data_IF_415927655420
#
_entry.id   IF_415927655420
#
_cell.length_a   1.000
_cell.length_b   1.000
_cell.length_c   1.000
_cell.angle_alpha   90.00
_cell.angle_beta   90.00
_cell.angle_gamma   90.00
#
_symmetry.space_group_name_H-M   'P 1'
#
loop_
_entity.id
_entity.type
_entity.pdbx_description
1 polymer ?
#
# COMPACT_ATOMS: atom_id res chain seq x y z
N UNK A 1 7.59 7.24 27.97
CA UNK A 1 8.65 6.17 26.40
C UNK A 1 7.79 4.93 26.43
N UNK A 2 7.21 4.42 27.68
CA UNK A 2 6.10 2.99 27.19
C UNK A 2 4.86 3.57 26.81
N UNK A 3 4.35 4.92 27.56
CA UNK A 3 3.06 5.40 26.34
C UNK A 3 3.06 5.33 24.95
N UNK A 4 4.24 5.76 24.53
CA UNK A 4 4.50 6.16 23.15
C UNK A 4 4.25 5.14 22.35
N UNK A 5 5.93 3.93 23.07
CA UNK A 5 5.64 2.72 22.48
C UNK A 5 3.90 2.21 22.49
N UNK A 6 3.30 2.09 23.20
CA UNK A 6 1.89 1.49 23.24
C UNK A 6 0.90 2.41 22.21
N UNK A 7 0.43 3.68 22.30
CA UNK A 7 0.13 4.12 21.30
C UNK A 7 0.91 4.09 19.48
N UNK A 8 2.27 3.51 19.83
CA UNK A 8 2.59 3.18 18.37
C UNK A 8 2.43 2.20 17.90
N UNK A 9 1.73 1.45 18.76
CA UNK A 9 1.40 -0.47 18.38
C UNK A 9 -0.24 -0.34 17.87
N UNK A 10 -0.82 0.32 19.35
CA UNK A 10 -2.16 0.86 18.57
C UNK A 10 -2.55 0.83 17.54
N UNK A 11 -1.88 2.21 17.18
CA UNK A 11 -1.77 3.10 16.22
C UNK A 11 -1.80 1.96 15.09
N UNK A 12 -0.57 0.84 14.73
CA UNK A 12 -0.42 0.66 13.71
C UNK A 12 -1.47 -0.54 13.82
N UNK A 13 -1.96 -0.96 14.48
CA UNK A 13 -3.38 -2.38 14.65
C UNK A 13 -3.99 -1.39 13.77
N UNK A 14 -4.49 -0.09 14.48
CA UNK A 14 -5.92 0.43 13.86
C UNK A 14 -5.77 0.67 12.72
N UNK A 15 -4.71 1.21 11.90
CA UNK A 15 -4.31 1.75 10.30
C UNK A 15 -4.57 0.24 9.88
N UNK A 16 -3.55 -0.83 9.79
CA UNK A 16 -4.02 -2.22 9.61
C UNK A 16 -5.64 -2.45 9.63
N UNK A 17 -6.20 -2.60 10.10
CA UNK A 17 -7.59 -2.93 10.37
C UNK A 17 -8.69 -2.20 9.41
N UNK A 18 -8.21 -0.52 9.91
CA UNK A 18 -8.77 0.51 9.10
C UNK A 18 -8.68 0.38 7.61
N UNK A 19 -7.73 0.48 7.27
CA UNK A 19 -7.60 -0.54 5.71
C UNK A 19 -8.31 -1.69 5.62
N UNK A 20 -8.00 -2.46 6.10
CA UNK A 20 -9.09 -3.35 5.89
C UNK A 20 -10.34 -3.12 5.47
N UNK A 21 -11.26 -2.53 5.97
CA UNK A 21 -12.12 -1.89 6.16
C UNK A 21 -12.52 -1.23 5.78
N UNK A 22 -12.00 -0.13 4.74
CA UNK A 22 -12.26 0.65 3.74
C UNK A 22 -12.12 -0.17 2.17
N UNK A 23 -11.30 -1.04 2.10
CA UNK A 23 -10.95 -0.87 0.78
C UNK A 23 -12.33 -3.04 1.06
N UNK A 24 -12.66 -3.25 1.95
CA UNK A 24 -13.61 -4.33 1.64
C UNK A 24 -14.78 -3.47 1.50
N UNK A 25 -15.17 -2.27 1.32
CA UNK A 25 -16.18 -1.57 1.98
C UNK A 25 -16.15 -0.75 0.87
N UNK A 26 -14.99 -0.17 0.23
CA UNK A 26 -14.95 0.00 -1.31
C UNK A 26 -15.75 -1.02 -2.57
N UNK A 27 -15.11 -1.76 -2.37
CA UNK A 27 -14.88 -3.51 -3.10
C UNK A 27 -16.89 -3.54 -2.63
N UNK A 28 -17.38 -3.54 -1.96
CA UNK A 28 -18.50 -3.73 -1.85
C UNK A 28 -19.68 -2.36 -2.79
N UNK A 29 -19.59 -1.57 -2.21
CA UNK A 29 -19.83 -0.13 -2.99
C UNK A 29 -19.63 -0.55 -5.14
N UNK A 30 -18.49 -1.04 -4.97
CA UNK A 30 -18.16 -0.84 -6.16
C UNK A 30 -18.65 -1.93 -7.50
N UNK A 31 -19.18 -3.27 -6.37
CA UNK A 31 -20.15 -4.16 -6.74
C UNK A 31 -21.56 -4.04 -7.23
N UNK A 32 -21.89 -2.64 -5.65
CA UNK A 32 -23.31 -2.31 -5.71
C UNK A 32 -23.67 -1.45 -7.21
N UNK A 33 -22.38 -0.79 -7.77
CA UNK A 33 -22.66 0.14 -8.94
C UNK A 33 -21.83 -0.94 -9.99
N UNK A 34 -22.04 -2.06 -10.31
CA UNK A 34 -21.63 -2.57 -11.42
C UNK A 34 -20.63 -2.01 -12.00
N UNK A 35 -19.38 -2.14 -11.19
CA UNK A 35 -18.37 -2.23 -11.80
C UNK A 35 -17.64 -3.65 -12.16
N UNK A 36 -16.75 -3.63 -13.03
CA UNK A 36 -15.96 -4.72 -13.82
C UNK A 36 -15.13 -5.67 -12.46
N UNK A 37 -15.39 -6.90 -12.69
CA UNK A 37 -14.52 -7.81 -11.53
C UNK A 37 -12.94 -7.29 -11.73
N UNK A 38 -12.29 -7.13 -12.67
CA UNK A 38 -10.69 -7.11 -12.59
C UNK A 38 -10.74 -5.61 -12.26
N UNK A 39 -11.50 -4.90 -12.20
CA UNK A 39 -11.61 -3.36 -11.44
C UNK A 39 -11.60 -3.22 -10.28
N UNK A 40 -12.41 -4.00 -9.65
CA UNK A 40 -12.83 -4.55 -7.71
C UNK A 40 -11.53 -5.11 -7.71
N UNK A 41 -11.11 -6.35 -8.06
CA UNK A 41 -10.02 -6.64 -7.46
C UNK A 41 -8.67 -6.03 -8.01
N UNK A 42 -8.06 -5.33 -8.79
CA UNK A 42 -7.45 -4.23 -9.01
C UNK A 42 -6.96 -3.36 -7.80
N UNK A 43 -7.87 -2.93 -7.66
CA UNK A 43 -8.58 -1.83 -6.33
C UNK A 43 -8.42 -2.44 -5.19
N UNK A 44 -8.73 -3.44 -4.74
CA UNK A 44 -8.69 -4.32 -3.87
C UNK A 44 -7.40 -4.69 -3.05
N UNK A 45 -6.72 -4.90 -4.32
CA UNK A 45 -5.30 -5.49 -4.28
C UNK A 45 -3.94 -4.36 -4.20
N UNK A 46 -4.24 -3.04 -5.27
CA UNK A 46 -3.56 -1.61 -4.87
C UNK A 46 -3.77 -1.22 -3.83
N UNK A 47 -5.34 -0.75 -3.22
CA UNK A 47 -5.07 0.10 -2.07
C UNK A 47 -4.90 -0.79 -1.22
N UNK A 48 -5.17 -1.71 -0.78
CA UNK A 48 -4.94 -2.42 0.53
C UNK A 48 -3.70 -2.30 1.24
N UNK A 49 -2.83 -2.46 0.76
CA UNK A 49 -1.17 -2.42 0.50
C UNK A 49 -0.89 -0.46 1.09
N UNK A 50 -1.42 -0.04 -0.24
CA UNK A 50 -0.79 1.36 -0.39
C UNK A 50 -1.91 2.54 0.94
N UNK A 51 -2.83 2.21 1.08
CA UNK A 51 -3.65 2.87 2.00
C UNK A 51 -2.82 3.35 3.08
N UNK A 52 -2.11 2.22 3.97
CA UNK A 52 -1.61 3.06 4.94
C UNK A 52 -0.46 3.99 5.06
N UNK A 53 0.04 3.59 4.14
CA UNK A 53 1.79 4.25 3.54
C UNK A 53 1.04 5.54 3.18
N UNK A 54 0.02 5.84 2.51
CA UNK A 54 -0.53 6.88 2.26
C UNK A 54 -0.94 7.84 3.55
N UNK A 55 -1.13 7.09 4.79
CA UNK A 55 -2.01 7.94 5.27
C UNK A 55 -1.21 8.40 6.01
N UNK A 56 0.04 7.73 6.02
CA UNK A 56 1.28 7.80 7.18
C UNK A 56 2.07 9.00 6.47
N UNK A 57 2.08 9.05 4.86
CA UNK A 57 2.93 9.96 4.34
C UNK A 57 2.21 11.37 4.22
N UNK A 58 0.74 11.35 4.20
CA UNK A 58 -0.04 12.86 3.92
C UNK A 58 -0.25 13.46 5.41
N UNK A 59 -0.08 12.56 6.82
CA UNK A 59 0.21 12.99 7.82
C UNK A 59 1.69 13.39 8.20
N UNK A 60 2.40 12.58 8.01
CA UNK A 60 4.13 13.20 7.84
C UNK A 60 4.23 14.77 7.31
N UNK A 61 3.65 14.80 6.37
CA UNK A 61 3.88 15.95 5.49
C UNK A 61 3.20 17.63 6.20
N UNK A 62 1.91 16.94 6.65
CA UNK A 62 0.93 18.02 7.60
C UNK A 62 1.53 18.59 8.61
N UNK A 63 2.62 17.83 9.11
CA UNK A 63 3.78 17.78 10.35
C UNK A 63 5.04 18.46 10.09
N UNK A 64 5.09 19.06 8.23
CA UNK A 64 5.96 19.64 7.75
C UNK A 64 7.60 18.41 8.32
N UNK A 65 7.35 16.79 8.60
CA UNK A 65 8.39 16.07 8.55
C UNK A 65 8.48 14.99 7.68
N UNK A 66 8.46 15.50 6.12
CA UNK A 66 8.45 14.85 5.09
C UNK A 66 9.57 13.14 4.98
N UNK A 67 10.38 13.38 5.82
CA UNK A 67 11.71 13.03 6.11
C UNK A 67 11.60 11.42 6.90
N UNK A 68 9.83 11.79 7.46
CA UNK A 68 9.43 10.27 7.87
C UNK A 68 8.30 9.94 6.93
N UNK A 69 8.03 10.30 5.43
CA UNK A 69 7.19 9.30 5.03
C UNK A 69 8.19 9.27 3.89
N UNK A 70 9.31 9.84 3.78
CA UNK A 70 10.69 9.32 2.55
C UNK A 70 11.04 7.99 3.23
N UNK A 71 11.39 8.16 4.53
CA UNK A 71 11.72 6.85 4.65
C UNK A 71 10.91 5.76 4.59
N UNK A 72 9.86 5.88 5.17
CA UNK A 72 8.68 4.64 5.03
C UNK A 72 8.60 4.34 4.11
N UNK A 73 8.50 4.95 2.84
CA UNK A 73 7.93 4.79 1.31
C UNK A 73 9.71 3.95 1.17
N UNK A 74 10.84 4.12 1.30
CA UNK A 74 12.36 3.48 1.26
C UNK A 74 12.25 2.64 1.56
N UNK A 75 11.92 1.97 2.87
CA UNK A 75 12.25 1.44 3.54
C UNK A 75 11.60 -0.12 3.15
N UNK A 76 10.05 0.37 3.41
CA UNK A 76 8.90 -0.07 3.26
C UNK A 76 9.26 -1.03 1.83
N UNK A 77 9.73 -0.43 0.84
CA UNK A 77 10.36 -1.16 -1.04
C UNK A 77 11.27 -1.53 -0.60
N UNK A 78 12.48 -1.58 0.30
CA UNK A 78 13.32 -1.93 0.21
C UNK A 78 13.31 -3.72 0.66
N UNK A 79 12.59 -3.41 1.70
CA UNK A 79 12.42 -4.66 2.70
C UNK A 79 11.29 -5.57 1.62
N UNK A 80 10.50 -5.17 1.37
CA UNK A 80 9.19 -5.94 0.22
C UNK A 80 10.05 -6.95 -0.66
N UNK A 81 11.48 -5.81 -1.52
CA UNK A 81 12.06 -6.32 -2.75
C UNK A 81 12.97 -7.25 -2.43
N UNK A 82 13.93 -6.85 -0.38
CA UNK A 82 14.65 -7.87 -0.32
C UNK A 82 14.17 -9.13 0.57
N UNK A 83 13.64 -8.58 2.01
CA UNK A 83 13.47 -9.68 3.04
C UNK A 83 12.14 -10.25 2.62
N UNK A 84 11.20 -9.85 2.01
CA UNK A 84 9.75 -10.11 1.55
C UNK A 84 9.98 -11.26 0.48
N UNK A 85 10.93 -10.99 -0.56
CA UNK A 85 11.37 -12.15 -1.38
C UNK A 85 11.90 -13.23 -1.06
N UNK A 86 13.17 -12.94 -0.47
CA UNK A 86 14.03 -13.75 -0.01
C UNK A 86 13.39 -15.00 0.86
N UNK A 87 12.52 -14.44 2.06
CA UNK A 87 11.77 -15.15 2.92
C UNK A 87 10.52 -16.05 2.06
N UNK A 88 10.02 -15.61 0.99
CA UNK A 88 8.96 -16.58 -0.01
C UNK A 88 9.62 -17.38 -0.65
N UNK A 89 10.72 -16.71 -1.03
CA UNK A 89 11.75 -18.14 -2.24
C UNK A 89 12.39 -19.02 -1.07
N UNK A 90 12.95 -18.56 -0.33
CA UNK A 90 13.50 -19.76 1.14
C UNK A 90 12.32 -20.44 1.23
N UNK A 91 10.98 -20.29 1.99
CA UNK A 91 9.89 -20.97 1.99
C UNK A 91 9.07 -21.94 1.25
N UNK A 92 9.31 -21.23 -0.38
CA UNK A 92 8.68 -22.07 -1.54
C UNK A 92 9.39 -23.50 -1.57
N UNK A 93 8.95 -24.52 -1.51
CA UNK A 93 9.45 -26.00 -1.72
C UNK A 93 10.08 -26.03 -3.30
N UNK A 94 9.26 -25.30 -4.56
CA UNK A 94 10.14 -25.39 -6.13
C UNK A 94 10.83 -24.04 -6.85
N UNK A 95 11.05 -23.31 -6.06
CA UNK A 95 11.13 -21.75 -5.97
C UNK A 95 10.28 -20.85 -6.90
N UNK A 96 10.68 -19.29 -6.99
CA UNK A 96 9.21 -18.74 -7.75
C UNK A 96 9.68 -18.72 -8.91
N UNK A 97 8.45 -19.59 -10.16
CA UNK A 97 8.63 -19.75 -11.35
C UNK A 97 7.64 -18.42 -11.68
N UNK A 98 8.29 -17.59 -12.77
CA UNK A 98 8.14 -16.88 -13.51
C UNK A 98 7.50 -17.25 -14.93
N UNK A 99 5.77 -17.41 -15.22
CA UNK A 99 5.83 -17.99 -16.01
C UNK A 99 5.16 -17.32 -17.26
N UNK A 100 5.29 -15.94 -17.10
CA UNK A 100 5.00 -15.12 -18.52
C UNK A 100 5.96 -14.01 -18.87
N UNK A 101 5.97 -13.24 -20.09
CA UNK A 101 6.06 -12.60 -20.59
C UNK A 101 5.74 -10.96 -20.30
N UNK A 102 4.97 -10.88 -19.49
CA UNK A 102 3.66 -9.64 -19.26
C UNK A 102 4.24 -9.62 -17.78
N UNK A 103 4.56 -10.77 -17.23
CA UNK A 103 5.65 -10.34 -15.93
C UNK A 103 6.68 -9.33 -16.25
N UNK A 104 7.59 -10.28 -17.15
CA UNK A 104 9.23 -9.24 -17.33
C UNK A 104 8.67 -7.81 -17.97
N UNK A 105 8.13 -7.67 -18.67
CA UNK A 105 7.07 -6.54 -19.65
C UNK A 105 7.15 -5.23 -18.45
N UNK A 106 6.01 -5.85 -17.25
CA UNK A 106 5.59 -5.09 -16.06
C UNK A 106 6.59 -4.76 -15.25
N UNK A 107 7.39 -5.81 -14.60
CA UNK A 107 8.42 -5.40 -14.38
C UNK A 107 9.26 -4.09 -14.97
N UNK A 108 9.79 -4.38 -15.97
CA UNK A 108 10.96 -3.52 -16.90
C UNK A 108 10.01 -2.02 -16.06
N UNK A 109 8.71 -1.49 -16.25
CA UNK A 109 8.21 -1.08 -16.05
C UNK A 109 8.27 -0.46 -14.75
N UNK A 110 7.96 -1.25 -13.59
CA UNK A 110 7.82 -1.04 -12.42
C UNK A 110 9.27 -0.32 -12.06
N UNK A 111 10.49 -1.15 -12.19
CA UNK A 111 12.10 -0.50 -12.09
C UNK A 111 12.09 1.15 -12.54
N UNK A 112 11.56 0.90 -14.00
CA UNK A 112 11.39 2.28 -14.25
C UNK A 112 10.36 4.07 -13.08
N UNK A 113 9.55 3.09 -13.00
CA UNK A 113 8.68 4.17 -12.06
C UNK A 113 9.57 4.07 -10.44
N UNK A 114 9.81 3.11 -9.97
CA UNK A 114 10.60 3.02 -8.79
C UNK A 114 11.68 4.03 -8.64
N UNK A 115 12.51 3.91 -9.70
CA UNK A 115 13.77 4.57 -9.86
C UNK A 115 13.67 6.42 -9.83
N UNK A 116 12.19 6.41 -10.45
CA UNK A 116 11.92 7.69 -10.42
C UNK A 116 12.16 8.91 -9.39
N UNK A 117 11.17 8.64 -8.02
CA UNK A 117 11.23 9.58 -7.49
C UNK A 117 12.95 9.88 -6.61
N UNK A 118 14.10 9.01 -6.27
CA UNK A 118 15.17 8.83 -5.77
C UNK A 118 15.74 9.61 -7.06
N UNK A 119 15.25 9.37 -8.31
CA UNK A 119 16.16 10.48 -9.48
C UNK A 119 15.89 11.50 -9.43
N UNK A 120 14.38 12.21 -9.19
CA UNK A 120 14.32 13.55 -8.73
C UNK A 120 14.79 14.47 -7.78
N UNK A 121 14.90 13.38 -6.48
CA UNK A 121 15.70 13.87 -5.31
C UNK A 121 16.81 14.19 -5.76
N UNK A 122 17.77 13.68 -6.59
CA UNK A 122 18.89 14.17 -6.56
C UNK A 122 19.70 15.79 -6.54
N UNK A 123 18.72 16.66 -6.98
CA UNK A 123 18.48 17.79 -6.92
C UNK A 123 18.74 18.55 -5.60
N UNK A 124 18.72 17.66 -4.12
CA UNK A 124 18.45 17.86 -3.03
C UNK A 124 16.79 17.75 -2.09
N UNK A 125 15.87 17.29 -3.38
CA UNK A 125 14.60 17.45 -3.06
C UNK A 125 13.28 17.06 -3.74
N UNK A 126 12.46 16.52 -3.10
CA UNK A 126 11.19 16.34 -4.23
C UNK A 126 9.91 17.95 -3.75
N UNK A 127 10.37 18.22 -5.43
CA UNK A 127 8.43 19.69 -4.79
C UNK A 127 7.46 19.01 -5.76
N UNK A 128 6.78 20.51 -5.49
CA UNK A 128 5.65 20.15 -5.76
C UNK A 128 5.45 19.86 -7.71
N UNK A 129 5.90 20.14 -8.55
CA UNK A 129 6.50 20.13 -9.93
C UNK A 129 6.63 18.71 -10.00
N UNK A 130 8.04 17.87 -9.68
CA UNK A 130 8.09 16.40 -8.82
C UNK A 130 7.00 15.48 -8.54
N UNK A 131 6.11 15.80 -7.52
CA UNK A 131 5.05 15.12 -7.47
C UNK A 131 3.75 15.31 -8.37
N UNK A 132 3.76 15.80 -9.05
CA UNK A 132 2.85 16.57 -10.40
C UNK A 132 2.84 15.28 -11.61
N UNK A 133 4.38 15.33 -11.65
CA UNK A 133 4.93 14.49 -12.19
C UNK A 133 4.85 13.17 -11.92
N UNK A 134 4.92 12.98 -11.10
CA UNK A 134 5.11 10.96 -10.35
C UNK A 134 2.93 10.95 -10.71
N UNK A 135 2.04 12.00 -9.81
CA UNK A 135 0.99 11.65 -10.55
C UNK A 135 0.52 11.49 -11.76
N UNK A 136 0.84 12.53 -12.55
CA UNK A 136 1.17 11.65 -13.88
C UNK A 136 1.43 10.54 -14.88
N UNK A 137 2.50 10.46 -14.45
CA UNK A 137 3.14 9.10 -14.60
C UNK A 137 2.18 7.66 -13.93
N UNK A 138 1.54 8.10 -13.02
CA UNK A 138 0.67 6.95 -12.34
C UNK A 138 -0.83 6.95 -12.82
N UNK A 139 -1.13 8.13 -13.28
CA UNK A 139 -2.67 8.07 -14.03
C UNK A 139 -2.22 7.87 -15.62
N UNK A 140 -1.09 7.59 -15.94
CA UNK A 140 -0.34 7.20 -17.24
C UNK A 140 -0.63 5.41 -17.34
N UNK A 141 0.37 5.12 -16.07
CA UNK A 141 -0.14 3.74 -16.05
C UNK A 141 -1.26 3.32 -15.77
N UNK A 142 -2.16 3.61 -15.07
CA UNK A 142 -3.35 3.17 -14.66
C UNK A 142 -3.83 3.31 -16.13
N UNK A 143 -4.39 4.18 -16.91
CA UNK A 143 -4.61 4.46 -18.27
C UNK A 143 -4.64 3.23 -19.10
N UNK A 144 -2.88 3.04 -19.05
CA UNK A 144 -2.44 1.71 -20.28
C UNK A 144 -3.08 0.79 -19.64
N UNK A 145 -2.91 0.20 -18.27
CA UNK A 145 -3.00 -0.96 -18.02
C UNK A 145 -4.40 -1.05 -17.90
N UNK A 146 -5.66 0.05 -17.64
CA UNK A 146 -7.33 -0.63 -18.16
C UNK A 146 -7.62 -0.63 -19.67
N UNK A 147 -6.75 -0.37 -20.70
CA UNK A 147 -6.81 -0.05 -22.09
C UNK A 147 -6.47 -1.59 -22.60
N UNK A 148 -5.52 -2.77 -22.32
CA UNK A 148 -5.38 -3.73 -23.06
C UNK A 148 -6.66 -4.72 -22.35
N UNK A 149 -7.89 -4.44 -23.32
CA UNK A 149 -8.71 -5.48 -23.15
C UNK A 149 -9.17 -7.03 -22.95
N UNK A 150 -7.90 -8.01 -23.10
CA UNK A 150 -7.82 -9.28 -23.10
C UNK A 150 -7.65 -9.78 -21.30
N UNK A 151 -7.95 -8.64 -20.48
CA UNK A 151 -8.16 -8.69 -18.78
C UNK A 151 -9.57 -8.76 -18.85
N UNK A 152 -10.46 -8.27 -19.65
CA UNK A 152 -11.49 -7.49 -19.52
C UNK A 152 -12.88 -8.53 -19.44
N UNK A 153 -12.77 -10.07 -19.35
CA UNK A 153 -14.24 -10.85 -20.31
C UNK A 153 -14.89 -11.72 -19.41
N UNK A 154 -14.68 -10.96 -17.89
CA UNK A 154 -15.33 -11.44 -16.77
C UNK A 154 -16.24 -10.48 -16.42
N UNK A 155 -17.29 -10.11 -16.52
CA UNK A 155 -18.57 -10.07 -16.09
C UNK A 155 -18.41 -10.39 -14.90
N UNK A 156 -19.19 -9.36 -13.46
CA UNK A 156 -19.25 -10.30 -12.45
C UNK A 156 -20.59 -11.05 -12.57
N UNK A 157 -20.70 -11.82 -12.73
CA UNK A 157 -21.90 -12.98 -13.03
C UNK A 157 -22.12 -14.05 -11.63
N UNK A 158 -22.05 -13.78 -10.64
CA UNK A 158 -22.63 -13.91 -9.37
C UNK A 158 -23.72 -12.92 -8.74
N UNK A 159 -24.62 -13.43 -9.77
CA UNK A 159 -25.81 -12.69 -9.69
C UNK A 159 -25.81 -11.37 -8.81
N UNK A 160 -26.35 -10.48 -9.72
CA UNK A 160 -26.66 -9.07 -8.91
C UNK A 160 -27.31 -8.89 -8.11
N UNK A 161 -27.14 -8.86 -6.62
CA UNK A 161 -27.93 -8.87 -5.36
C UNK A 161 -28.34 -7.23 -5.56
N UNK A 162 -29.84 -7.58 -5.64
CA UNK A 162 -31.00 -6.17 -6.17
C UNK A 162 -30.08 -5.10 -5.78
N UNK A 163 -29.44 -3.67 -6.19
CA UNK A 163 -28.94 -2.42 -5.23
C UNK A 163 -30.01 -1.91 -4.24
N UNK A 164 -29.51 -2.00 -3.16
CA UNK A 164 -30.37 -1.92 -1.89
C UNK A 164 -29.37 -0.69 -1.04
N UNK A 165 -30.21 0.64 -1.04
CA UNK A 165 -30.28 1.76 -0.87
C UNK A 165 -29.18 1.70 0.82
N UNK A 166 -29.79 0.90 1.72
CA UNK A 166 -29.30 0.74 3.01
C UNK A 166 -28.38 -0.33 2.90
N UNK A 167 -27.63 -0.93 2.05
CA UNK A 167 -26.52 -1.66 2.30
C UNK A 167 -25.67 -0.60 1.65
N UNK A 168 -25.91 0.60 0.19
CA UNK A 168 -25.16 1.46 0.04
C UNK A 168 -24.26 2.33 1.10
N UNK A 169 -25.71 3.28 1.71
CA UNK A 169 -25.36 3.62 2.66
C UNK A 169 -24.41 3.50 4.18
N UNK A 170 -24.96 1.87 4.38
CA UNK A 170 -24.21 1.34 5.13
C UNK A 170 -22.97 0.98 4.99
N UNK A 171 -22.04 0.73 3.61
CA UNK A 171 -20.67 0.52 3.66
C UNK A 171 -20.00 1.76 2.89
N UNK A 172 -20.68 3.16 2.97
CA UNK A 172 -20.49 4.40 2.70
C UNK A 172 -20.26 4.89 4.13
N UNK A 173 -20.81 4.69 5.26
CA UNK A 173 -20.77 4.92 6.60
C UNK A 173 -19.45 4.49 6.96
N UNK A 174 -19.09 3.51 6.69
CA UNK A 174 -18.08 2.31 7.15
C UNK A 174 -16.69 2.84 6.74
N UNK A 175 -16.83 3.01 5.28
CA UNK A 175 -15.68 4.03 4.43
C UNK A 175 -14.93 5.27 5.21
N UNK A 176 -16.52 6.12 5.58
CA UNK A 176 -15.90 7.15 6.11
C UNK A 176 -15.39 6.90 7.80
N UNK A 177 -15.59 6.17 8.34
CA UNK A 177 -15.65 6.00 9.78
C UNK A 177 -13.91 5.23 9.37
N UNK A 178 -13.70 4.33 8.79
CA UNK A 178 -12.55 3.71 8.08
C UNK A 178 -11.16 4.70 7.97
N UNK A 179 -12.01 6.05 6.89
CA UNK A 179 -10.80 7.40 6.45
C UNK A 179 -10.31 7.84 7.72
N UNK A 180 -11.58 7.99 8.98
CA UNK A 180 -10.93 8.64 10.03
C UNK A 180 -10.21 7.94 10.69
N UNK A 181 -10.63 6.46 11.00
CA UNK A 181 -9.53 6.05 11.91
C UNK A 181 -8.23 5.91 11.24
N UNK A 182 -7.96 5.75 10.05
CA UNK A 182 -6.47 5.97 9.31
C UNK A 182 -5.96 6.83 9.61
N UNK A 183 -6.74 7.86 9.38
CA UNK A 183 -6.12 9.47 9.71
C UNK A 183 -5.61 9.49 11.38
N UNK A 184 -6.39 9.23 12.23
CA UNK A 184 -6.02 9.05 13.98
C UNK A 184 -4.66 8.37 13.99
N UNK A 185 -4.78 7.49 13.03
CA UNK A 185 -3.73 5.94 13.80
C UNK A 185 -2.52 6.42 12.91
N UNK A 186 -2.85 7.19 11.79
CA UNK A 186 -1.17 7.53 11.22
C UNK A 186 -0.59 8.76 12.15
N UNK A 187 -1.35 9.63 12.63
CA UNK A 187 -1.68 10.64 13.64
C UNK A 187 -0.68 10.21 14.72
N UNK A 188 -1.48 8.79 15.51
CA UNK A 188 -0.67 8.51 16.56
C UNK A 188 0.85 7.80 16.12
N UNK A 189 1.00 7.23 14.90
CA UNK A 189 2.54 6.93 14.20
C UNK A 189 3.65 8.21 14.01
N UNK A 190 2.77 9.05 14.06
CA UNK A 190 3.83 10.34 13.76
C UNK A 190 4.34 11.24 14.92
N UNK A 191 3.15 11.11 16.03
CA UNK A 191 3.70 11.56 16.76
C UNK A 191 4.88 10.50 17.68
N UNK A 192 4.70 9.25 18.00
CA UNK A 192 5.33 8.75 18.25
C UNK A 192 6.51 8.28 18.03
N UNK A 193 6.34 8.66 16.23
CA UNK A 193 7.88 8.55 15.69
C UNK A 193 8.68 9.57 15.73
N UNK A 194 8.03 11.11 15.93
CA UNK A 194 8.54 12.12 16.69
C UNK A 194 9.78 12.19 17.95
N UNK A 195 8.61 11.65 19.15
CA UNK A 195 9.02 11.27 20.45
C UNK A 195 10.29 10.04 20.35
N UNK A 196 10.39 8.76 19.46
CA UNK A 196 11.26 8.38 19.75
C UNK A 196 12.82 8.71 18.83
N UNK A 197 12.74 9.88 17.64
CA UNK A 197 13.81 10.74 17.26
C UNK A 197 14.35 11.67 17.94
N UNK A 198 13.62 11.93 19.22
CA UNK A 198 13.96 12.95 19.91
C UNK A 198 14.62 12.52 21.30
N UNK A 199 14.07 11.46 21.74
CA UNK A 199 14.66 10.40 22.66
C UNK A 199 15.62 9.75 22.33
N UNK A 200 15.90 9.20 21.51
CA UNK A 200 16.70 8.25 21.34
C UNK A 200 17.95 9.39 20.57
N UNK A 201 18.22 10.14 19.86
CA UNK A 201 18.66 10.98 18.83
C UNK A 201 18.91 10.45 17.69
N UNK A 202 18.02 9.34 17.31
CA UNK A 202 17.64 8.95 16.01
C UNK A 202 17.29 9.94 14.80
N UNK A 203 18.38 9.82 13.80
CA UNK A 203 17.37 10.72 12.74
C UNK A 203 16.06 10.03 12.08
N UNK A 204 14.84 11.08 12.40
CA UNK A 204 13.53 10.54 11.60
C UNK A 204 13.47 9.73 10.17
N UNK A 205 14.37 10.12 9.72
CA UNK A 205 14.19 9.19 8.03
C UNK A 205 14.92 7.50 8.46
N UNK A 206 15.57 7.59 9.58
CA UNK A 206 15.53 6.07 9.82
C UNK A 206 15.06 5.39 10.82
N UNK A 207 14.38 5.87 11.55
CA UNK A 207 13.01 5.69 12.01
C UNK A 207 11.77 5.07 11.28
N UNK A 208 11.48 6.49 10.13
CA UNK A 208 10.84 5.47 8.98
C UNK A 208 11.43 4.37 8.02
N UNK A 209 12.60 4.52 7.64
CA UNK A 209 13.12 3.29 7.15
C UNK A 209 13.18 1.84 8.12
N UNK A 210 13.59 2.04 9.03
CA UNK A 210 13.63 0.62 10.18
C UNK A 210 12.53 0.36 11.17
N UNK A 211 11.65 1.28 11.64
CA UNK A 211 10.09 0.92 12.49
C UNK A 211 9.05 1.12 11.58
N UNK A 212 8.83 2.49 11.31
CA UNK A 212 7.55 2.63 10.15
C UNK A 212 7.16 1.79 8.93
N UNK A 213 8.56 1.76 7.95
CA UNK A 213 8.62 0.61 7.04
C UNK A 213 8.98 -0.31 6.96
N UNK A 214 9.07 -0.64 8.02
CA UNK A 214 8.94 -2.50 8.59
C UNK A 214 7.55 -2.87 8.80
N UNK A 215 6.88 -1.66 9.97
CA UNK A 215 5.54 -2.44 10.82
C UNK A 215 4.76 -2.51 9.14
N UNK A 216 4.80 -1.49 8.42
CA UNK A 216 4.45 -1.52 6.94
C UNK A 216 4.21 -2.89 6.38
N UNK A 217 5.52 -2.97 5.60
CA UNK A 217 5.29 -4.36 5.18
C UNK A 217 5.61 -5.58 5.81
N UNK A 218 5.27 -5.52 7.39
CA UNK A 218 5.07 -6.94 7.75
C UNK A 218 3.60 -8.16 7.06
N UNK A 219 2.66 -6.83 6.59
CA UNK A 219 1.52 -7.88 6.35
C UNK A 219 1.31 -8.43 5.00
N UNK A 220 2.41 -8.08 4.14
CA UNK A 220 2.66 -8.12 2.81
C UNK A 220 3.65 -9.62 2.93
N UNK A 221 4.96 -9.37 3.95
CA UNK A 221 5.12 -10.08 3.31
C UNK A 221 4.69 -12.00 3.81
N UNK A 222 3.71 -11.69 5.29
CA UNK A 222 3.23 -12.39 5.53
C UNK A 222 2.42 -13.14 4.52
N UNK A 223 1.79 -12.52 3.92
CA UNK A 223 0.91 -13.30 2.53
C UNK A 223 1.94 -13.61 1.40
N UNK A 224 2.53 -12.64 1.34
CA UNK A 224 3.81 -13.58 0.30
C UNK A 224 4.60 -14.65 0.18
N UNK A 225 4.86 -15.10 1.62
CA UNK A 225 5.41 -16.21 2.42
C UNK A 225 4.14 -17.56 2.56
N UNK A 226 2.99 -17.01 3.00
CA UNK A 226 2.01 -17.73 2.55
C UNK A 226 1.81 -18.19 1.31
N UNK A 227 1.97 -17.64 0.38
CA UNK A 227 1.35 -17.83 -0.79
C UNK A 227 2.64 -18.37 -2.01
N UNK A 228 3.73 -18.39 -0.95
CA UNK A 228 5.08 -19.16 -1.48
C UNK A 228 4.47 -20.82 -0.98
N UNK A 229 4.26 -20.91 0.43
CA UNK A 229 4.02 -22.24 1.08
C UNK A 229 3.06 -22.84 -0.19
N UNK A 230 1.78 -22.12 -0.61
CA UNK A 230 1.12 -23.06 -1.37
C UNK A 230 1.24 -22.85 -2.78
N UNK A 231 2.30 -22.24 -3.48
CA UNK A 231 2.56 -22.93 -4.79
C UNK A 231 2.32 -21.52 -5.41
N UNK A 232 1.39 -20.83 -5.07
CA UNK A 232 0.95 -19.74 -5.60
C UNK A 232 1.94 -18.26 -6.07
N UNK A 233 2.73 -18.81 -6.94
CA UNK A 233 4.19 -17.69 -7.32
C UNK A 233 3.85 -16.77 -7.87
N UNK A 234 2.67 -16.29 -8.35
CA UNK A 234 2.21 -15.44 -9.21
C UNK A 234 1.89 -14.19 -8.29
N UNK A 235 1.47 -14.30 -6.99
CA UNK A 235 0.67 -13.54 -6.15
C UNK A 235 2.23 -12.63 -5.33
N UNK A 236 2.87 -13.38 -5.40
CA UNK A 236 4.55 -13.14 -4.62
C UNK A 236 5.34 -12.28 -5.59
N UNK A 237 5.43 -12.73 -6.58
CA UNK A 237 6.17 -11.75 -7.72
C UNK A 237 5.38 -10.64 -8.50
#
# INVERSE_FOLDING_TARGET
MITHIFVFVLSFSILIYSSKWLVKSLARVARLLGWKEFVVAFFTMALASSIPNLSVGISSALHNIPSLAFGEIVGNNIIDLTLGVALAVIISKRGLRLPSQTVQTSGLFTIFVAVLPPLMAFDGGIGRGDGTILILVFLIYIFWLFSKKDRFSKIYNRGAKKFRLKKFFKNLFIMLAAVFLLIAAAEGIVQSAIYFSESLNIPLVLIGILVVGIGNALPEIFFGVQAARKGEDWVVI
#
